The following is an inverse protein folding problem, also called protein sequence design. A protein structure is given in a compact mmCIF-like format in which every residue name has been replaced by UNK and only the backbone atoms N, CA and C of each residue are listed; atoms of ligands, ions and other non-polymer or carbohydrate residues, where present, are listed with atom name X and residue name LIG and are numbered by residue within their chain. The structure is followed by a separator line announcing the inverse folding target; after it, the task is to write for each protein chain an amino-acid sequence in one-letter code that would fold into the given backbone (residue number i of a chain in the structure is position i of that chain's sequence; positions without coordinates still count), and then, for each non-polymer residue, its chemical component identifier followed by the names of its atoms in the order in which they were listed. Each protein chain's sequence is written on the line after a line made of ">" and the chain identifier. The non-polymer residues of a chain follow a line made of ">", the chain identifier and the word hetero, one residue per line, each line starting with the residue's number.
data_IF_342128829850
#
_entry.id   IF_342128829850
#
_cell.length_a   1.000
_cell.length_b   1.000
_cell.length_c   1.000
_cell.angle_alpha   90.00
_cell.angle_beta   90.00
_cell.angle_gamma   90.00
#
_symmetry.space_group_name_H-M   'P 1'
#
loop_
_entity.id
_entity.type
_entity.pdbx_description
1 polymer ?
#
# COMPACT_ATOMS: atom_id res chain seq x y z
N UNK A 1 -18.41 5.86 -4.16
CA UNK A 1 -17.63 4.52 -4.07
C UNK A 1 -16.34 5.07 -3.12
N UNK A 2 -15.75 5.39 -2.06
CA UNK A 2 -14.25 5.03 -1.80
C UNK A 2 -13.99 4.65 -0.96
N UNK A 3 -12.98 3.64 -1.03
CA UNK A 3 -12.49 2.92 -0.30
C UNK A 3 -11.86 3.22 1.08
N UNK A 4 -12.36 2.28 2.08
CA UNK A 4 -12.05 2.36 3.37
C UNK A 4 -10.25 2.62 3.60
N UNK A 5 -10.00 3.67 3.69
CA UNK A 5 -8.89 3.85 4.19
C UNK A 5 -8.44 4.66 5.66
N UNK A 6 -7.59 4.19 6.29
CA UNK A 6 -7.22 4.73 7.40
C UNK A 6 -6.14 5.91 6.97
N UNK A 7 -6.00 6.84 7.48
CA UNK A 7 -4.95 7.80 7.51
C UNK A 7 -3.95 8.00 8.85
N UNK A 8 -3.15 6.69 8.97
CA UNK A 8 -2.49 6.82 10.02
C UNK A 8 -1.10 7.09 9.46
N UNK A 9 -0.28 8.14 9.59
CA UNK A 9 0.60 8.19 9.39
C UNK A 9 1.97 7.75 10.39
N UNK A 10 2.99 7.26 9.84
CA UNK A 10 4.39 6.57 10.66
C UNK A 10 5.50 7.61 10.40
N UNK A 11 5.48 8.90 11.09
CA UNK A 11 6.24 9.90 11.51
C UNK A 11 7.91 9.06 11.74
N UNK A 12 8.13 7.93 12.13
CA UNK A 12 8.94 7.41 11.80
C UNK A 12 9.16 7.46 10.22
N UNK A 13 9.05 7.17 9.41
CA UNK A 13 9.44 7.20 8.20
C UNK A 13 9.95 8.46 7.15
N UNK A 14 10.00 9.83 8.33
CA UNK A 14 11.01 10.75 7.55
C UNK A 14 12.18 10.33 7.91
N UNK A 15 13.07 9.88 9.08
CA UNK A 15 14.11 9.28 9.63
C UNK A 15 14.89 8.69 8.19
N UNK A 16 14.17 7.26 8.17
CA UNK A 16 15.27 6.52 6.57
C UNK A 16 14.81 7.58 5.57
N UNK A 17 14.09 8.65 5.58
CA UNK A 17 13.84 9.00 3.96
C UNK A 17 15.06 10.23 4.20
N UNK A 18 15.06 10.92 4.80
CA UNK A 18 16.01 12.08 5.43
C UNK A 18 17.72 11.22 5.50
N UNK A 19 17.72 10.35 5.62
CA UNK A 19 19.33 9.56 5.85
C UNK A 19 19.25 8.77 4.47
N UNK A 20 18.93 8.40 3.81
CA UNK A 20 18.93 7.87 2.41
C UNK A 20 19.13 9.29 1.73
N UNK A 21 18.55 9.85 1.48
CA UNK A 21 18.74 11.59 1.02
C UNK A 21 20.35 12.06 1.09
N UNK A 22 20.69 12.23 2.27
CA UNK A 22 21.78 12.89 2.45
C UNK A 22 22.94 11.67 2.09
N UNK A 23 22.50 10.31 1.95
CA UNK A 23 23.45 9.53 1.69
C UNK A 23 24.11 9.84 0.27
N UNK A 24 22.90 9.81 -0.40
CA UNK A 24 23.19 10.36 -1.58
C UNK A 24 23.96 11.61 -2.10
N UNK A 25 23.54 12.13 -1.58
CA UNK A 25 24.13 13.68 -1.47
C UNK A 25 25.51 13.91 -0.95
N UNK A 26 25.66 12.76 -0.17
CA UNK A 26 27.17 12.92 0.26
C UNK A 26 28.52 11.91 -1.06
N UNK A 27 27.48 10.87 -1.69
CA UNK A 27 28.06 10.57 -3.01
C UNK A 27 28.07 11.38 -3.46
N UNK A 28 27.64 12.12 -4.40
CA UNK A 28 27.63 13.33 -5.16
C UNK A 28 28.91 14.12 -4.90
N UNK A 29 28.81 14.45 -3.59
CA UNK A 29 29.84 15.33 -2.57
C UNK A 29 31.26 15.14 -2.97
N UNK A 30 31.61 13.35 -2.49
CA UNK A 30 32.94 12.70 -2.32
C UNK A 30 32.69 12.76 -4.32
N UNK A 31 32.46 12.39 -5.47
CA UNK A 31 32.47 12.35 -6.57
C UNK A 31 32.78 13.72 -7.16
N UNK A 32 32.68 14.97 -6.47
CA UNK A 32 33.16 16.35 -6.81
C UNK A 32 31.95 17.18 -8.10
N UNK A 33 31.05 16.48 -7.77
CA UNK A 33 29.65 16.92 -8.73
C UNK A 33 29.13 17.97 -8.08
N UNK A 34 29.20 19.03 -8.92
CA UNK A 34 28.67 20.38 -8.62
C UNK A 34 27.35 20.71 -8.41
N UNK A 35 26.95 20.96 -7.71
CA UNK A 35 25.55 21.06 -7.05
C UNK A 35 24.97 19.65 -6.45
N UNK A 36 25.41 19.09 -5.82
CA UNK A 36 25.61 17.36 -5.19
C UNK A 36 24.43 17.20 -4.42
N UNK A 37 23.62 18.84 -3.58
CA UNK A 37 22.46 18.78 -3.24
C UNK A 37 20.91 18.16 -4.00
N UNK A 38 21.48 19.22 -5.27
CA UNK A 38 20.43 18.81 -6.55
C UNK A 38 20.56 17.69 -6.95
N UNK A 39 21.68 17.22 -7.30
CA UNK A 39 21.43 15.92 -7.81
C UNK A 39 21.41 14.83 -6.97
N UNK A 40 21.26 15.19 -5.44
CA UNK A 40 21.02 13.65 -4.66
C UNK A 40 19.29 13.76 -4.56
N UNK A 41 18.92 14.57 -4.52
CA UNK A 41 17.43 14.98 -4.38
C UNK A 41 16.79 14.60 -5.62
N UNK A 42 17.06 14.82 -6.79
CA UNK A 42 16.61 14.47 -8.34
C UNK A 42 16.84 12.92 -8.28
N UNK A 43 18.19 12.43 -7.89
CA UNK A 43 17.95 11.53 -8.37
C UNK A 43 17.38 10.21 -7.19
N UNK A 44 17.16 10.58 -6.09
CA UNK A 44 16.03 9.93 -5.26
C UNK A 44 14.84 10.59 -5.40
N UNK A 45 14.23 10.89 -6.47
CA UNK A 45 12.99 11.58 -6.40
C UNK A 45 12.28 10.78 -8.02
N UNK A 46 13.49 10.53 -8.73
CA UNK A 46 13.14 10.02 -10.50
C UNK A 46 13.27 8.53 -9.95
N UNK A 47 14.12 7.89 -9.32
CA UNK A 47 14.24 6.36 -8.60
C UNK A 47 12.91 6.00 -7.90
N UNK A 48 12.72 6.81 -6.49
CA UNK A 48 11.14 6.29 -6.23
C UNK A 48 9.68 6.61 -6.93
N UNK A 49 10.22 7.57 -8.17
CA UNK A 49 9.03 7.46 -8.77
C UNK A 49 8.81 6.59 -10.25
N UNK A 50 9.77 6.42 -10.75
CA UNK A 50 10.07 4.82 -11.18
C UNK A 50 9.14 3.53 -10.50
N UNK A 51 10.13 3.51 -9.58
CA UNK A 51 9.62 2.42 -8.69
C UNK A 51 7.97 2.36 -8.26
N UNK A 52 7.41 4.00 -7.73
CA UNK A 52 6.13 3.75 -7.24
C UNK A 52 5.16 3.83 -8.42
N UNK A 53 5.49 3.98 -10.27
CA UNK A 53 4.43 3.88 -11.31
C UNK A 53 4.99 2.20 -11.26
N UNK A 54 5.57 1.67 -11.40
CA UNK A 54 5.54 0.32 -11.08
C UNK A 54 4.80 -0.23 -10.36
N UNK A 55 5.18 -0.11 -9.12
CA UNK A 55 4.44 -1.08 -7.77
C UNK A 55 3.38 -0.72 -7.90
N UNK A 56 2.91 0.54 -7.97
CA UNK A 56 1.54 0.56 -7.54
C UNK A 56 0.52 1.08 -8.58
N UNK A 57 1.06 0.88 -10.06
CA UNK A 57 0.20 1.21 -11.32
C UNK A 57 -1.47 0.28 -10.99
N UNK A 58 -1.32 -1.02 -10.59
CA UNK A 58 -2.58 -1.75 -10.34
C UNK A 58 -3.39 -1.56 -9.27
N UNK A 59 -2.64 -0.91 -8.26
CA UNK A 59 -3.46 -0.42 -7.16
C UNK A 59 -4.30 0.87 -7.58
N UNK A 60 -3.48 1.83 -8.46
CA UNK A 60 -3.74 2.68 -8.73
C UNK A 60 -4.83 2.62 -10.12
N UNK A 61 -4.86 1.81 -10.89
CA UNK A 61 -6.16 1.54 -11.64
C UNK A 61 -7.47 0.76 -10.93
N UNK A 62 -7.29 -0.08 -10.05
CA UNK A 62 -8.01 -1.05 -9.40
C UNK A 62 -8.93 0.17 -8.57
N UNK A 63 -8.25 1.35 -7.63
CA UNK A 63 -8.87 2.25 -7.29
C UNK A 63 -9.82 3.26 -8.39
N UNK A 64 -9.27 3.02 -8.81
CA UNK A 64 -10.69 4.20 -10.28
C UNK A 64 -11.38 2.73 -10.40
N UNK A 65 -11.27 1.48 -11.03
CA UNK A 65 -12.68 0.69 -11.21
C UNK A 65 -13.45 1.02 -9.73
N UNK A 66 -13.15 1.02 -8.73
CA UNK A 66 -13.97 0.56 -7.47
C UNK A 66 -14.99 2.23 -7.64
N UNK A 67 -14.50 3.65 -8.33
CA UNK A 67 -14.76 4.58 -8.31
C UNK A 67 -16.01 4.70 -9.50
N UNK A 68 -15.46 3.77 -10.63
CA UNK A 68 -16.50 3.50 -11.45
C UNK A 68 -17.48 2.54 -11.09
N UNK A 69 -17.49 1.94 -9.73
CA UNK A 69 -18.32 0.45 -9.23
C UNK A 69 -18.13 -0.25 -10.28
N UNK A 70 -16.93 -0.68 -11.29
CA UNK A 70 -16.89 -2.18 -11.11
C UNK A 70 -15.42 -2.91 -10.14
N UNK A 71 -16.22 -3.38 -9.79
CA UNK A 71 -15.31 -4.17 -8.24
C UNK A 71 -15.19 -5.37 -9.06
N UNK A 72 -15.36 -5.99 -9.70
CA UNK A 72 -14.73 -7.20 -10.45
C UNK A 72 -13.34 -6.83 -11.37
N UNK A 73 -13.02 -6.07 -11.75
CA UNK A 73 -11.99 -5.37 -12.39
C UNK A 73 -11.14 -4.65 -10.90
N UNK A 74 -12.19 -3.91 -9.54
CA UNK A 74 -11.26 -3.39 -8.79
C UNK A 74 -10.45 -5.11 -8.32
N UNK A 75 -11.10 -5.82 -7.92
CA UNK A 75 -10.56 -7.13 -7.38
C UNK A 75 -9.57 -7.78 -7.83
N UNK A 76 -9.32 -8.03 -9.37
CA UNK A 76 -8.58 -8.29 -10.28
C UNK A 76 -7.30 -7.53 -10.29
N UNK A 77 -7.57 -6.14 -10.16
CA UNK A 77 -6.49 -5.19 -10.34
C UNK A 77 -6.11 -5.33 -9.07
N UNK A 78 -6.37 -5.44 -7.56
CA UNK A 78 -5.61 -5.44 -6.35
C UNK A 78 -4.92 -6.79 -6.36
N UNK A 79 -5.80 -7.92 -6.53
CA UNK A 79 -4.72 -9.02 -6.66
C UNK A 79 -4.02 -8.88 -7.29
N UNK A 80 -3.58 -8.73 -8.21
CA UNK A 80 -2.10 -8.28 -9.27
C UNK A 80 -1.39 -7.50 -8.38
N UNK A 81 -1.71 -6.56 -7.95
CA UNK A 81 -1.00 -5.63 -7.31
C UNK A 81 -0.39 -6.01 -5.97
N UNK A 82 -1.05 -7.27 -5.29
CA UNK A 82 -0.91 -8.19 -3.83
C UNK A 82 0.06 -9.06 -4.54
N UNK A 83 0.11 -9.71 -5.35
CA UNK A 83 0.85 -10.88 -6.10
C UNK A 83 2.04 -10.37 -6.51
N UNK A 84 2.46 -9.00 -7.23
CA UNK A 84 3.34 -8.37 -7.37
C UNK A 84 4.27 -7.88 -6.04
N UNK A 85 3.65 -7.34 -5.22
CA UNK A 85 4.28 -7.10 -3.94
C UNK A 85 4.78 -8.16 -3.21
N UNK A 86 4.07 -9.41 -3.08
CA UNK A 86 4.62 -10.46 -2.49
C UNK A 86 5.57 -11.28 -3.50
N UNK A 87 5.77 -10.80 -4.96
CA UNK A 87 6.60 -11.54 -5.30
C UNK A 87 8.45 -10.37 -5.00
N UNK A 88 8.36 -9.24 -4.76
CA UNK A 88 9.02 -8.46 -4.57
C UNK A 88 8.90 -7.98 -3.42
N UNK A 89 8.90 -8.32 -2.17
CA UNK A 89 8.78 -7.84 -0.19
C UNK A 89 9.16 -6.85 0.20
N UNK A 90 10.81 -6.68 -1.12
CA UNK A 90 11.25 -5.56 0.14
C UNK A 90 11.11 -4.00 -0.52
N UNK A 91 9.72 -4.18 -1.50
CA UNK A 91 9.42 -3.42 -2.14
C UNK A 91 8.75 -2.37 -0.85
N UNK A 92 7.70 -3.19 -0.22
CA UNK A 92 6.60 -2.98 0.72
C UNK A 92 7.47 -2.97 2.11
N UNK A 93 8.59 -3.59 2.52
CA UNK A 93 9.36 -3.17 3.63
C UNK A 93 10.24 -2.25 4.04
N UNK A 94 11.12 -1.64 2.62
CA UNK A 94 11.64 -0.28 2.45
C UNK A 94 10.52 1.05 1.79
N UNK A 95 8.71 0.61 2.02
CA UNK A 95 8.25 1.34 1.14
C UNK A 95 8.22 2.85 1.56
N UNK A 96 9.02 3.20 2.95
CA UNK A 96 9.17 4.71 3.35
C UNK A 96 9.96 5.14 2.33
N UNK A 97 11.04 4.40 1.75
CA UNK A 97 12.19 5.23 1.10
C UNK A 97 11.70 5.01 -0.44
N UNK A 98 11.50 3.26 -0.16
CA UNK A 98 11.67 3.49 -1.97
C UNK A 98 10.18 3.70 -2.42
N UNK A 99 9.06 4.02 -1.90
CA UNK A 99 7.83 4.53 -2.57
C UNK A 99 7.29 5.68 -1.69
N UNK A 100 8.33 6.68 -1.17
CA UNK A 100 8.13 7.83 -0.22
C UNK A 100 6.64 7.40 0.30
N UNK A 101 6.53 6.33 0.69
CA UNK A 101 4.98 6.56 1.69
C UNK A 101 5.34 6.64 2.94
N UNK A 102 4.07 7.33 3.95
CA UNK A 102 4.07 7.40 5.13
C UNK A 102 2.56 6.99 5.93
N UNK A 103 2.36 5.85 5.08
CA UNK A 103 1.42 4.84 5.35
C UNK A 103 1.87 3.66 6.59
N UNK A 104 1.08 4.20 7.68
CA UNK A 104 1.71 2.28 8.51
C UNK A 104 1.31 0.99 8.37
N UNK A 105 -0.01 1.13 7.37
CA UNK A 105 -0.53 0.23 6.21
C UNK A 105 1.03 -0.03 5.21
N UNK A 106 0.43 -1.56 5.09
CA UNK A 106 1.72 -1.80 4.07
C UNK A 106 0.53 -1.68 2.78
N UNK A 107 1.46 -1.80 1.66
CA UNK A 107 0.61 -2.06 0.00
C UNK A 107 -0.49 -3.44 0.05
N UNK A 108 0.40 -4.57 0.25
CA UNK A 108 -0.17 -5.71 0.43
C UNK A 108 -1.42 -5.66 1.38
N UNK A 109 -1.38 -5.32 2.96
CA UNK A 109 -2.60 -5.20 3.81
C UNK A 109 -3.50 -4.15 3.08
N UNK A 110 -3.24 -3.15 2.66
CA UNK A 110 -4.49 -2.43 2.01
C UNK A 110 -5.31 -3.16 0.80
N UNK A 111 -4.29 -3.97 0.32
CA UNK A 111 -5.15 -4.85 -1.09
C UNK A 111 -6.01 -5.85 -0.49
N UNK A 112 -5.34 -6.49 0.59
CA UNK A 112 -6.08 -7.55 1.36
C UNK A 112 -7.68 -6.80 1.60
N UNK A 113 -7.50 -5.76 2.50
CA UNK A 113 -8.85 -5.06 2.81
C UNK A 113 -9.60 -4.50 1.77
N UNK A 114 -8.88 -4.14 0.42
CA UNK A 114 -9.60 -3.48 -0.83
C UNK A 114 -10.79 -4.88 -1.51
N UNK A 115 -10.00 -5.69 -1.50
CA UNK A 115 -10.74 -7.17 -2.17
C UNK A 115 -11.65 -7.36 -0.93
N UNK A 116 -11.13 -7.58 -0.11
CA UNK A 116 -12.82 -7.95 0.90
C UNK A 116 -13.31 -6.40 0.63
N UNK A 117 -12.86 -5.49 0.57
CA UNK A 117 -14.41 -4.70 0.39
C UNK A 117 -15.40 -4.95 -1.12
N UNK A 118 -14.39 -5.00 -1.91
CA UNK A 118 -14.89 -5.39 -3.62
C UNK A 118 -16.03 -6.44 -3.45
N UNK A 119 -15.75 -7.91 -2.75
CA UNK A 119 -16.10 -8.66 -2.15
C UNK A 119 -17.15 -8.51 -1.44
N UNK A 120 -17.68 -7.95 -0.53
CA UNK A 120 -19.00 -7.24 -0.04
C UNK A 120 -19.22 -6.51 -1.02
N UNK A 121 -18.85 -6.21 -1.90
CA UNK A 121 -19.93 -4.70 -2.24
C UNK A 121 -20.95 -5.82 -4.13
N UNK A 122 -20.08 -6.95 -4.52
CA UNK A 122 -20.84 -7.76 -5.14
C UNK A 122 -21.54 -8.94 -4.28
N UNK A 123 -22.00 -8.62 -2.93
CA UNK A 123 -22.62 -9.70 -2.73
C UNK A 123 -22.18 -11.33 -2.23
N UNK A 124 -20.56 -11.10 -2.53
CA UNK A 124 -19.91 -12.54 -2.17
C UNK A 124 -19.33 -12.17 -0.54
N UNK A 125 -20.18 -12.45 0.18
CA UNK A 125 -19.74 -12.05 1.56
C UNK A 125 -18.67 -12.98 2.50
N UNK A 126 -19.19 -14.00 1.96
CA UNK A 126 -18.08 -15.54 2.47
C UNK A 126 -16.80 -15.41 1.85
N UNK A 127 -16.52 -14.66 1.25
CA UNK A 127 -15.24 -14.44 0.21
C UNK A 127 -14.47 -13.16 0.96
N UNK A 128 -15.28 -12.34 1.47
CA UNK A 128 -14.83 -11.22 1.78
C UNK A 128 -14.67 -11.34 3.33
N UNK A 129 -15.02 -12.72 4.24
CA UNK A 129 -14.55 -12.63 5.27
C UNK A 129 -13.19 -13.26 5.04
N UNK A 130 -13.47 -14.44 4.23
CA UNK A 130 -12.00 -15.63 4.00
C UNK A 130 -11.13 -14.20 3.57
N UNK A 131 -10.79 -13.16 3.28
CA UNK A 131 -9.74 -11.99 2.86
C UNK A 131 -9.49 -11.30 3.98
N UNK A 132 -10.61 -11.25 4.56
CA UNK A 132 -10.21 -10.63 6.13
C UNK A 132 -9.46 -11.26 6.87
N UNK A 133 -9.95 -13.20 7.10
CA UNK A 133 -9.04 -13.75 7.79
C UNK A 133 -7.85 -14.08 7.18
N UNK A 134 -7.14 -13.90 6.21
CA UNK A 134 -6.04 -14.28 5.08
C UNK A 134 -5.30 -12.90 5.81
N UNK A 135 -5.48 -11.66 5.76
CA UNK A 135 -5.41 -10.58 6.28
C UNK A 135 -4.76 -10.41 7.71
N UNK A 136 -5.67 -10.76 8.80
CA UNK A 136 -5.30 -11.16 10.05
C UNK A 136 -4.16 -12.25 10.43
N UNK A 137 -3.86 -13.29 9.63
CA UNK A 137 -3.14 -14.18 9.31
C UNK A 137 -1.95 -14.02 8.86
N UNK A 138 -1.70 -12.78 8.01
CA UNK A 138 -0.68 -12.13 7.33
C UNK A 138 -0.31 -10.75 8.21
N UNK A 139 -1.29 -10.04 8.91
CA UNK A 139 -1.16 -8.76 9.99
C UNK A 139 -1.94 -8.93 10.79
N UNK A 140 -1.65 -9.47 11.98
CA UNK A 140 -2.25 -9.94 13.12
C UNK A 140 -2.78 -8.77 14.28
N UNK A 141 -1.99 -7.58 13.64
CA UNK A 141 -2.34 -6.41 14.67
C UNK A 141 -3.32 -5.59 13.72
N UNK A 142 -3.89 -6.10 12.46
CA UNK A 142 -4.90 -5.10 11.46
C UNK A 142 -5.93 -4.63 12.38
N UNK A 143 -6.37 -3.39 13.08
CA UNK A 143 -7.31 -2.42 13.23
C UNK A 143 -8.10 -2.68 11.95
N UNK A 144 -7.58 -2.45 10.96
CA UNK A 144 -9.30 -2.58 9.84
C UNK A 144 -9.59 -4.36 9.71
N UNK A 145 -8.81 -5.21 9.90
CA UNK A 145 -9.33 -6.60 9.13
C UNK A 145 -10.50 -6.97 10.63
N UNK A 146 -10.11 -6.71 12.17
CA UNK A 146 -10.15 -7.11 13.54
C UNK A 146 -11.96 -6.04 13.29
N UNK A 147 -11.92 -4.69 13.08
CA UNK A 147 -13.28 -3.59 12.75
C UNK A 147 -14.09 -4.58 11.76
N UNK A 148 -13.61 -4.59 10.59
CA UNK A 148 -14.57 -5.55 9.16
C UNK A 148 -14.93 -6.87 10.00
N UNK A 149 -14.82 -7.28 10.68
CA UNK A 149 -15.41 -8.73 10.80
C UNK A 149 -15.93 -8.94 12.01
N UNK A 150 -15.55 -7.99 13.24
CA UNK A 150 -16.43 -7.46 14.34
C UNK A 150 -17.97 -6.71 13.88
N UNK A 151 -17.95 -6.07 12.56
CA UNK A 151 -18.79 -5.38 12.16
C UNK A 151 -19.47 -6.70 11.26
N UNK A 152 -19.31 -7.46 10.70
CA UNK A 152 -19.79 -8.74 10.06
C UNK A 152 -20.35 -9.85 10.83
N UNK A 153 -19.95 -10.16 12.04
CA UNK A 153 -20.12 -10.90 12.83
C UNK A 153 -21.49 -10.19 13.70
N UNK A 154 -21.56 -8.79 14.26
CA UNK A 154 -22.53 -7.98 14.85
C UNK A 154 -23.91 -8.06 13.84
N UNK A 155 -23.83 -8.04 12.75
CA UNK A 155 -24.87 -7.88 11.42
C UNK A 155 -25.60 -9.49 11.76
N UNK A 156 -24.45 -10.25 11.53
CA UNK A 156 -25.02 -11.64 11.15
C UNK A 156 -25.79 -12.17 12.44
N UNK A 157 -25.64 -11.81 14.39
CA UNK A 157 -26.00 -11.86 15.06
C UNK A 157 -27.34 -11.69 14.96
N UNK A 158 -28.04 -10.36 14.53
CA UNK A 158 -29.01 -9.89 14.44
C UNK A 158 -30.31 -10.21 13.54
N UNK A 159 -29.59 -11.27 12.55
CA UNK A 159 -30.35 -11.84 11.28
C UNK A 159 -30.67 -12.88 11.59
#
# INVERSE_FOLDING_TARGET
>A
MSLPVTKQIAWISLLPQLGFTLLLVGLYYILGIAHSFLFGIVTYLIGSSLIQFVAVKDHRQAGRAVKSGDFRAAIAGFQSGYDFLNKYPWIDKYRYVVLLSSSKISFREMALNNIAFCYSQIGEGEKAISYYNQMLSEFPDSDLAKAALNFIAAIRKDS
#
